data_IF_354879746096
#
_entry.id   IF_354879746096
#
_cell.length_a   1.000
_cell.length_b   1.000
_cell.length_c   1.000
_cell.angle_alpha   90.00
_cell.angle_beta   90.00
_cell.angle_gamma   90.00
#
_symmetry.space_group_name_H-M   'P 1'
#
loop_
_entity.id
_entity.type
_entity.pdbx_description
1 polymer ?
#
# COMPACT_ATOMS: atom_id res chain seq x y z
N UNK A 1 7.84 19.23 14.49
CA UNK A 1 7.55 20.05 13.39
C UNK A 1 5.30 19.91 13.55
N UNK A 2 5.10 21.05 13.58
CA UNK A 2 3.31 21.19 13.61
C UNK A 2 2.46 20.50 11.96
N UNK A 3 1.84 19.82 12.03
CA UNK A 3 1.34 19.51 10.81
C UNK A 3 0.59 20.73 10.41
N UNK A 4 0.50 20.67 9.54
CA UNK A 4 -0.22 22.03 8.30
C UNK A 4 -1.60 21.68 7.83
N UNK A 5 -1.70 20.65 7.96
CA UNK A 5 -3.51 19.86 8.36
C UNK A 5 -3.63 18.42 8.70
N UNK A 6 -4.21 19.09 9.72
CA UNK A 6 -4.47 17.95 10.83
C UNK A 6 -5.86 17.25 11.02
N UNK A 7 -7.21 17.65 10.16
CA UNK A 7 -8.18 17.58 10.09
C UNK A 7 -8.78 15.94 10.58
N UNK A 8 -8.15 15.29 9.66
CA UNK A 8 -8.05 13.49 9.07
C UNK A 8 -8.16 12.99 10.65
N UNK A 9 -6.97 13.45 11.42
CA UNK A 9 -6.36 13.38 13.11
C UNK A 9 -7.41 13.64 14.25
N UNK A 10 -8.01 14.63 13.72
CA UNK A 10 -8.49 15.19 15.01
C UNK A 10 -10.37 15.08 14.48
N UNK A 11 -10.86 14.43 13.43
CA UNK A 11 -12.21 14.12 13.32
C UNK A 11 -11.87 12.48 14.04
N UNK A 12 -10.64 11.67 13.31
CA UNK A 12 -10.79 10.57 14.17
C UNK A 12 -10.93 10.32 15.61
N UNK A 13 -10.39 11.23 16.46
CA UNK A 13 -10.21 11.31 17.83
C UNK A 13 -11.38 12.09 18.31
N UNK A 14 -12.65 12.66 17.93
CA UNK A 14 -13.62 13.32 17.30
C UNK A 14 -13.62 14.83 18.41
N UNK A 15 -12.26 15.19 17.80
CA UNK A 15 -12.17 16.30 18.44
C UNK A 15 -13.24 17.44 17.54
N UNK A 16 -13.53 18.74 17.79
CA UNK A 16 -13.71 19.64 17.03
C UNK A 16 -13.22 19.99 15.44
N UNK A 17 -13.10 19.61 14.11
CA UNK A 17 -13.22 20.12 12.81
C UNK A 17 -13.79 21.28 12.52
N UNK A 18 -13.21 22.05 11.63
CA UNK A 18 -13.94 23.51 10.33
C UNK A 18 -14.26 22.96 9.60
N UNK A 19 -14.19 21.71 8.80
CA UNK A 19 -14.82 21.16 7.56
C UNK A 19 -14.47 19.31 8.58
N UNK A 20 -15.70 18.50 7.35
CA UNK A 20 -15.30 16.86 7.72
C UNK A 20 -14.06 16.94 6.29
N UNK A 21 -13.22 15.97 7.17
CA UNK A 21 -12.15 15.16 6.31
C UNK A 21 -12.47 14.52 4.98
N UNK A 22 -11.62 14.32 4.24
CA UNK A 22 -12.30 13.30 3.06
C UNK A 22 -10.78 12.82 2.06
N UNK A 23 -10.67 11.40 2.21
CA UNK A 23 -9.67 11.11 1.93
C UNK A 23 -10.51 9.70 1.05
N UNK A 24 -9.91 8.83 0.06
CA UNK A 24 -10.66 8.04 -0.77
C UNK A 24 -9.86 6.44 -0.79
N UNK A 25 -10.39 5.44 -0.69
CA UNK A 25 -9.98 4.11 -0.44
C UNK A 25 -9.51 3.73 -2.16
N UNK A 26 -8.33 3.44 -2.50
CA UNK A 26 -7.62 3.00 -3.24
C UNK A 26 -7.55 4.60 -4.20
N UNK A 27 -7.22 5.63 -3.63
CA UNK A 27 -7.00 6.98 -4.09
C UNK A 27 -5.85 7.02 -5.33
N UNK A 28 -4.88 6.00 -5.14
CA UNK A 28 -3.55 6.34 -5.93
C UNK A 28 -4.52 4.59 -6.66
N UNK A 29 -4.85 4.74 -8.12
CA UNK A 29 -5.62 4.05 -9.03
C UNK A 29 -5.27 4.22 -10.59
N UNK A 30 -5.73 2.63 -10.99
CA UNK A 30 -6.20 2.97 -12.45
C UNK A 30 -7.32 3.65 -13.27
N UNK A 31 -7.84 4.43 -11.98
CA UNK A 31 -8.41 5.49 -12.76
C UNK A 31 -7.83 6.70 -13.04
N UNK A 32 -6.65 6.71 -12.46
CA UNK A 32 -5.92 7.76 -12.55
C UNK A 32 -4.86 7.86 -14.25
N UNK A 33 -4.81 8.10 -15.01
CA UNK A 33 -4.01 7.96 -16.39
C UNK A 33 -1.94 8.33 -16.27
N UNK A 34 -2.01 9.22 -15.31
CA UNK A 34 -0.58 9.02 -14.65
C UNK A 34 -0.44 7.64 -13.67
N UNK A 35 -1.19 7.45 -13.62
CA UNK A 35 -0.98 5.86 -12.28
C UNK A 35 -0.76 4.79 -13.27
N UNK A 36 -1.53 4.72 -14.43
CA UNK A 36 -1.92 3.67 -15.37
C UNK A 36 -0.19 4.09 -15.98
N UNK A 37 0.54 5.30 -16.11
CA UNK A 37 1.52 5.15 -17.29
C UNK A 37 2.95 5.04 -15.83
N UNK A 38 2.98 5.48 -14.94
CA UNK A 38 3.76 4.59 -14.08
C UNK A 38 3.60 3.19 -14.15
N UNK A 39 2.64 2.51 -13.80
CA UNK A 39 2.61 1.20 -13.46
C UNK A 39 3.13 -0.01 -15.03
N UNK A 40 2.71 0.65 -16.43
CA UNK A 40 3.70 0.65 -17.45
C UNK A 40 4.72 0.72 -17.33
N UNK A 41 5.64 1.36 -16.65
CA UNK A 41 7.24 1.71 -16.69
C UNK A 41 7.34 0.82 -15.35
N UNK A 42 6.63 0.41 -14.38
CA UNK A 42 7.57 -0.40 -13.19
C UNK A 42 7.37 -1.65 -13.66
N UNK A 43 6.64 -2.13 -14.62
CA UNK A 43 6.23 -3.96 -15.52
C UNK A 43 5.43 -4.37 -14.54
N UNK A 44 5.45 -4.82 -13.28
CA UNK A 44 4.53 -5.32 -12.36
C UNK A 44 4.44 -4.52 -11.24
N UNK A 45 3.42 -5.20 -10.32
CA UNK A 45 2.59 -4.59 -9.48
C UNK A 45 3.35 -4.69 -8.04
N UNK A 46 4.41 -5.84 -7.82
CA UNK A 46 5.12 -6.42 -7.15
C UNK A 46 5.94 -5.22 -6.76
N UNK A 47 6.93 -4.78 -8.41
CA UNK A 47 7.87 -3.90 -7.98
C UNK A 47 7.14 -2.48 -7.88
N UNK A 48 6.10 -2.43 -8.91
CA UNK A 48 5.60 -0.94 -8.26
C UNK A 48 5.42 -0.49 -6.65
N UNK A 49 5.18 -1.72 -5.65
CA UNK A 49 5.32 -1.74 -4.23
C UNK A 49 6.86 -1.37 -3.54
N UNK A 50 7.17 -2.49 -4.31
CA UNK A 50 8.79 -2.77 -3.64
C UNK A 50 9.84 -1.57 -4.01
N UNK A 51 9.76 -0.43 -4.50
CA UNK A 51 10.56 0.35 -5.52
C UNK A 51 9.73 1.94 -4.61
N UNK A 52 10.29 2.45 -3.34
CA UNK A 52 10.03 3.56 -2.36
C UNK A 52 9.77 4.61 -3.09
N UNK A 53 10.87 4.97 -4.83
CA UNK A 53 10.61 5.94 -4.94
C UNK A 53 9.10 5.91 -5.99
N UNK A 54 8.68 5.04 -6.56
CA UNK A 54 8.13 4.43 -7.60
C UNK A 54 6.11 4.52 -6.79
N UNK A 55 6.71 4.23 -5.64
CA UNK A 55 5.42 3.97 -4.40
C UNK A 55 4.97 5.24 -4.32
N UNK A 56 5.47 6.22 -4.04
CA UNK A 56 5.52 7.22 -3.24
C UNK A 56 5.13 8.69 -4.07
N UNK A 57 5.76 8.49 -5.52
CA UNK A 57 4.86 8.96 -6.83
C UNK A 57 3.57 8.60 -7.16
N UNK A 58 3.43 7.35 -6.91
CA UNK A 58 1.96 7.55 -7.14
C UNK A 58 0.90 7.35 -5.70
N UNK A 59 1.49 7.76 -5.00
CA UNK A 59 1.32 8.11 -3.39
C UNK A 59 0.65 9.51 -3.44
N UNK A 60 1.02 10.72 -4.73
CA UNK A 60 1.39 11.78 -4.27
C UNK A 60 0.24 12.22 -5.76
N UNK A 61 0.54 11.46 -6.39
CA UNK A 61 -0.42 11.88 -7.35
C UNK A 61 -2.44 12.31 -7.21
N UNK A 62 -3.02 11.89 -6.48
CA UNK A 62 -4.14 12.10 -6.16
C UNK A 62 -3.85 13.57 -5.63
N UNK A 63 -3.20 13.96 -4.47
CA UNK A 63 -2.97 14.87 -4.26
C UNK A 63 -2.39 16.34 -4.74
N UNK A 64 -2.17 15.68 -5.85
CA UNK A 64 -2.24 17.15 -7.18
C UNK A 64 -3.24 17.08 -7.48
N UNK A 65 -4.28 16.19 -7.66
CA UNK A 65 -5.56 16.52 -8.72
C UNK A 65 -6.67 17.04 -7.47
N UNK A 66 -6.84 16.42 -6.29
CA UNK A 66 -8.26 16.86 -5.18
C UNK A 66 -7.26 17.30 -3.97
N UNK A 67 -7.96 17.95 -3.27
CA UNK A 67 -7.33 18.81 -1.65
C UNK A 67 -7.95 17.77 -0.71
N UNK A 68 -7.42 16.48 -1.26
CA UNK A 68 -7.39 15.50 0.05
C UNK A 68 -6.93 15.97 1.30
N UNK A 69 -7.27 15.18 2.48
CA UNK A 69 -6.89 15.59 3.80
C UNK A 69 -5.74 14.60 4.23
N UNK A 70 -6.01 13.48 3.59
CA UNK A 70 -4.81 12.48 3.72
C UNK A 70 -4.07 11.62 2.55
N UNK A 71 -3.02 10.96 3.14
CA UNK A 71 -2.55 10.12 1.94
C UNK A 71 -2.42 8.77 2.63
N UNK A 72 -3.14 7.64 1.51
CA UNK A 72 -2.57 6.52 2.34
C UNK A 72 -1.07 6.25 2.05
N UNK A 73 -0.25 5.07 2.32
CA UNK A 73 0.38 4.57 1.54
C UNK A 73 0.26 3.42 0.22
N UNK A 74 1.07 3.56 -0.36
CA UNK A 74 0.65 2.60 -1.39
C UNK A 74 1.43 1.68 -1.52
N UNK A 75 0.92 0.15 -1.10
CA UNK A 75 1.73 -0.79 -0.85
C UNK A 75 0.53 -2.01 -0.82
N UNK A 76 0.75 -3.82 -0.37
CA UNK A 76 -0.06 -4.48 -1.03
C UNK A 76 -0.37 -5.22 0.43
N UNK A 77 -1.25 -5.68 1.30
CA UNK A 77 -1.67 -5.90 2.28
C UNK A 77 -0.94 -7.62 2.30
N UNK A 78 -0.64 -8.48 1.36
CA UNK A 78 0.12 -9.69 0.95
C UNK A 78 2.03 -9.58 0.84
N UNK A 79 2.08 -8.30 1.52
CA UNK A 79 3.78 -7.95 1.51
C UNK A 79 4.28 -8.48 3.02
N UNK A 80 3.19 -8.72 3.97
CA UNK A 80 3.30 -9.57 5.20
C UNK A 80 4.03 -11.14 4.75
N UNK A 81 2.71 -11.95 4.35
CA UNK A 81 2.84 -13.11 3.76
C UNK A 81 4.52 -13.57 2.47
N UNK A 82 5.00 -12.54 1.79
CA UNK A 82 5.77 -12.01 0.82
C UNK A 82 6.80 -12.56 1.60
N UNK A 83 7.45 -11.24 2.33
CA UNK A 83 8.42 -11.43 3.70
C UNK A 83 8.53 -12.97 4.29
N UNK A 84 6.99 -13.85 4.71
CA UNK A 84 7.14 -14.67 5.59
C UNK A 84 8.04 -15.70 4.44
N UNK A 85 7.57 -15.52 2.97
CA UNK A 85 8.43 -16.38 2.16
C UNK A 85 7.55 -17.32 1.52
N UNK A 86 6.29 -17.13 1.68
CA UNK A 86 5.39 -18.09 1.01
C UNK A 86 4.83 -18.04 -1.00
N UNK A 87 6.07 -17.08 -1.03
CA UNK A 87 6.22 -16.40 -2.45
C UNK A 87 5.03 -16.43 -3.52
N UNK A 88 4.70 -14.79 -3.26
CA UNK A 88 3.56 -14.24 -3.64
C UNK A 88 3.80 -13.87 -5.11
N UNK A 89 2.97 -14.37 -5.89
CA UNK A 89 2.99 -13.73 -7.40
C UNK A 89 1.51 -13.51 -7.88
N UNK A 90 1.60 -12.78 -8.72
CA UNK A 90 0.34 -12.27 -9.85
C UNK A 90 0.20 -12.62 -11.05
N UNK A 91 -0.50 -13.53 -11.19
CA UNK A 91 -1.01 -13.82 -12.60
C UNK A 91 -1.99 -13.17 -13.39
N UNK A 92 -1.82 -13.09 -14.74
CA UNK A 92 -2.56 -12.16 -15.69
C UNK A 92 -3.90 -12.20 -15.27
N UNK A 93 -4.93 -11.66 -15.13
CA UNK A 93 -6.15 -11.90 -14.80
C UNK A 93 -7.03 -13.02 -13.64
N UNK A 94 -5.52 -13.55 -12.78
CA UNK A 94 -6.40 -14.65 -11.63
C UNK A 94 -6.09 -13.81 -10.16
N UNK A 95 -5.36 -12.99 -10.15
CA UNK A 95 -5.39 -12.20 -8.56
C UNK A 95 -4.13 -12.57 -8.30
N UNK A 96 -4.00 -12.45 -6.52
CA UNK A 96 -2.54 -12.98 -6.03
C UNK A 96 -2.50 -14.14 -5.90
N UNK A 97 -2.04 -14.95 -6.12
CA UNK A 97 -1.46 -16.40 -5.15
C UNK A 97 -0.52 -16.55 -4.64
N UNK A 98 0.24 -17.81 -3.75
CA UNK A 98 1.22 -18.02 -3.13
C UNK A 98 2.12 -19.41 -3.74
N UNK A 99 3.09 -19.70 -3.83
CA UNK A 99 3.82 -20.94 -4.23
C UNK A 99 3.81 -22.11 -3.09
N UNK A 100 4.38 -21.39 -1.35
CA UNK A 100 3.41 -22.63 -0.78
C UNK A 100 1.98 -21.57 0.28
N UNK A 101 1.41 -22.80 0.66
CA UNK A 101 -0.01 -22.34 1.57
C UNK A 101 0.29 -23.26 2.84
N UNK A 102 -0.01 -22.18 3.73
CA UNK A 102 -0.13 -23.02 5.19
C UNK A 102 -1.04 -23.96 5.01
N UNK A 103 -0.99 -25.21 5.69
CA UNK A 103 -1.84 -26.63 5.66
C UNK A 103 -2.41 -27.62 6.95
N UNK A 104 -1.24 -26.92 7.61
CA UNK A 104 -1.04 -27.95 9.35
C UNK A 104 -0.17 -27.02 10.13
N UNK A 105 -0.54 -27.74 11.33
CA UNK A 105 0.29 -27.09 11.92
C UNK A 105 1.44 -26.56 12.31
N UNK A 106 2.38 -27.60 11.28
CA UNK A 106 3.82 -27.72 11.15
C UNK A 106 4.57 -26.85 10.48
N UNK A 107 2.89 -26.04 9.26
CA UNK A 107 3.86 -24.95 8.31
C UNK A 107 3.86 -23.90 8.90
N UNK A 108 2.83 -23.37 9.88
CA UNK A 108 2.80 -22.36 11.03
C UNK A 108 4.29 -22.43 11.70
N UNK A 109 4.85 -23.50 12.67
CA UNK A 109 5.78 -23.76 13.29
C UNK A 109 7.05 -23.29 12.56
N UNK A 110 7.17 -23.17 11.28
CA UNK A 110 8.16 -23.19 9.98
C UNK A 110 8.37 -21.53 9.69
N UNK A 111 7.28 -20.88 10.30
CA UNK A 111 7.13 -19.33 9.64
C UNK A 111 8.64 -18.87 9.98
N UNK A 112 9.39 -17.98 9.67
CA UNK A 112 10.20 -17.17 9.90
C UNK A 112 10.10 -15.95 10.65
N UNK A 113 10.99 -16.01 11.55
CA UNK A 113 11.10 -14.33 12.40
C UNK A 113 11.13 -13.12 11.39
N UNK A 114 10.24 -12.26 11.27
CA UNK A 114 9.97 -11.35 10.25
C UNK A 114 10.91 -10.10 11.19
N UNK A 115 12.06 -9.55 10.16
CA UNK A 115 12.56 -8.26 10.19
C UNK A 115 11.92 -7.33 9.56
N UNK A 116 10.88 -6.60 9.87
CA UNK A 116 10.19 -5.77 9.65
C UNK A 116 11.21 -4.32 8.62
N UNK A 117 11.73 -4.01 9.17
CA UNK A 117 12.78 -3.01 9.08
C UNK A 117 14.16 -2.98 8.02
N UNK A 118 13.50 -4.51 7.80
CA UNK A 118 14.55 -4.82 6.81
C UNK A 118 14.15 -5.76 5.79
N UNK A 119 13.08 -6.19 5.48
CA UNK A 119 11.87 -6.83 4.73
C UNK A 119 10.92 -6.32 4.17
N UNK A 120 10.27 -5.28 4.83
CA UNK A 120 9.34 -4.45 4.33
C UNK A 120 9.39 -3.10 4.53
N UNK A 121 10.44 -2.69 3.92
CA UNK A 121 10.93 -1.43 4.11
C UNK A 121 11.14 -0.45 2.33
#
# INVERSE_FOLDING_TARGET
MTLKNDRFLRALLREPVDVTPVWMMRQAGRYLPEYRSIRKRAGDFLTLCKSPELACEVTLQPLRRYPLDAAILFSDILTIPDALGQGLYFSEGEGPRFQKVIKTATDVEHLPDINVARELS
#
